data_IF_484633925474
#
_entry.id   IF_484633925474
#
_cell.length_a   1.000
_cell.length_b   1.000
_cell.length_c   1.000
_cell.angle_alpha   90.00
_cell.angle_beta   90.00
_cell.angle_gamma   90.00
#
_symmetry.space_group_name_H-M   'P 1'
#
loop_
_entity.id
_entity.type
_entity.pdbx_description
1 polymer ?
#
# COMPACT_ATOMS: atom_id res chain seq x y z
N UNK A 1 18.19 5.41 -6.39
CA UNK A 1 20.04 5.34 -6.00
C UNK A 1 20.53 4.90 -7.36
N UNK A 2 20.37 3.90 -7.87
CA UNK A 2 21.13 3.07 -9.01
C UNK A 2 20.83 4.08 -10.01
N UNK A 3 19.99 4.94 -10.93
CA UNK A 3 19.75 5.88 -11.57
C UNK A 3 21.06 7.07 -11.66
N UNK A 4 20.76 7.39 -10.23
CA UNK A 4 21.62 8.53 -9.73
C UNK A 4 23.51 8.19 -9.50
N UNK A 5 23.54 7.12 -9.33
CA UNK A 5 24.89 6.62 -9.04
C UNK A 5 25.37 6.19 -10.86
N UNK A 6 24.44 6.09 -11.44
CA UNK A 6 24.73 6.30 -13.48
C UNK A 6 25.25 7.36 -13.91
N UNK A 7 24.22 8.31 -13.28
CA UNK A 7 24.22 9.58 -13.96
C UNK A 7 25.49 10.25 -13.12
N UNK A 8 26.20 10.09 -12.15
CA UNK A 8 26.91 10.46 -11.22
C UNK A 8 28.55 9.82 -11.38
N UNK A 9 28.57 9.09 -11.78
CA UNK A 9 29.55 7.87 -12.26
C UNK A 9 30.00 7.08 -11.19
N UNK A 10 29.54 6.76 -10.06
CA UNK A 10 29.72 5.53 -9.35
C UNK A 10 28.84 5.41 -8.19
N UNK A 11 28.80 5.34 -7.05
CA UNK A 11 27.91 4.63 -5.89
C UNK A 11 28.15 5.33 -4.14
N UNK A 12 29.24 6.37 -4.10
CA UNK A 12 29.56 6.95 -3.23
C UNK A 12 28.64 8.50 -3.28
N UNK A 13 28.51 8.69 -1.86
CA UNK A 13 27.97 10.19 -2.00
C UNK A 13 28.09 11.08 -2.75
N UNK A 14 29.30 11.67 -3.12
CA UNK A 14 29.37 12.35 -3.70
C UNK A 14 28.80 11.90 -5.47
N UNK A 15 28.96 11.24 -6.17
CA UNK A 15 28.75 10.18 -7.02
C UNK A 15 27.10 10.31 -7.11
N UNK A 16 26.48 9.80 -5.83
CA UNK A 16 24.69 9.99 -5.45
C UNK A 16 24.65 11.23 -5.84
N UNK A 17 25.24 12.72 -5.05
CA UNK A 17 24.85 14.02 -5.60
C UNK A 17 24.83 14.59 -6.77
N UNK A 18 25.67 14.34 -7.81
CA UNK A 18 26.09 14.41 -9.02
C UNK A 18 24.79 14.20 -9.90
N UNK A 19 24.65 13.09 -9.28
CA UNK A 19 23.61 12.26 -10.01
C UNK A 19 22.26 12.71 -10.03
N UNK A 20 22.03 13.29 -8.59
CA UNK A 20 20.42 13.69 -8.50
C UNK A 20 20.28 14.85 -9.11
N UNK A 21 21.32 15.75 -8.88
CA UNK A 21 21.65 16.91 -9.82
C UNK A 21 21.36 17.04 -11.07
N UNK A 22 22.29 16.06 -11.82
CA UNK A 22 21.86 15.86 -13.11
C UNK A 22 20.65 15.34 -13.41
N UNK A 23 19.95 14.35 -12.81
CA UNK A 23 18.63 13.87 -13.05
C UNK A 23 17.26 14.87 -12.97
N UNK A 24 17.90 16.25 -11.99
CA UNK A 24 17.06 17.46 -11.62
C UNK A 24 17.10 18.56 -12.64
N UNK A 25 18.24 18.36 -13.94
CA UNK A 25 18.51 19.30 -14.73
C UNK A 25 19.08 20.23 -14.24
N UNK A 26 19.46 20.58 -12.90
CA UNK A 26 20.76 21.13 -12.09
C UNK A 26 22.09 21.06 -12.26
N UNK A 27 22.66 22.26 -12.08
CA UNK A 27 24.45 22.34 -12.46
C UNK A 27 24.99 22.16 -11.72
N UNK A 28 25.85 21.18 -11.89
CA UNK A 28 26.32 20.92 -10.19
C UNK A 28 27.74 21.85 -9.54
N UNK A 29 27.74 22.66 -10.44
CA UNK A 29 28.95 23.68 -10.36
C UNK A 29 28.21 24.31 -9.36
N UNK A 30 26.88 24.74 -9.07
CA UNK A 30 26.51 25.60 -8.28
C UNK A 30 26.31 25.62 -6.79
N UNK A 31 26.78 23.81 -6.26
CA UNK A 31 26.64 22.92 -5.25
C UNK A 31 27.68 22.69 -4.70
N UNK A 32 28.60 22.37 -5.98
CA UNK A 32 30.07 21.71 -5.84
C UNK A 32 30.95 22.79 -6.14
N UNK A 33 31.34 24.03 -4.85
CA UNK A 33 31.78 25.19 -4.95
C UNK A 33 33.16 25.05 -4.74
N UNK A 34 33.19 24.20 -3.43
CA UNK A 34 34.45 23.87 -2.86
C UNK A 34 35.00 24.72 -1.90
N UNK A 35 33.51 26.03 -1.24
CA UNK A 35 33.91 27.10 -0.34
C UNK A 35 33.30 26.62 0.75
N UNK A 36 33.86 27.24 2.06
CA UNK A 36 33.07 26.60 3.38
C UNK A 36 32.41 24.99 3.57
N UNK A 37 31.81 24.77 3.57
CA UNK A 37 30.93 23.00 3.67
C UNK A 37 30.48 22.58 2.38
N UNK A 38 30.68 23.58 1.35
CA UNK A 38 30.80 22.55 0.07
C UNK A 38 31.30 21.82 -0.23
N UNK A 39 30.85 20.59 -1.20
CA UNK A 39 31.77 19.63 -1.65
C UNK A 39 32.94 20.36 -2.55
N UNK A 40 33.86 19.87 -3.14
CA UNK A 40 35.17 19.87 -3.85
C UNK A 40 34.56 20.07 -5.58
N UNK A 41 34.79 20.99 -6.18
CA UNK A 41 34.21 21.20 -7.34
C UNK A 41 34.42 20.51 -8.40
N UNK A 42 33.36 20.02 -9.61
CA UNK A 42 33.31 18.77 -10.20
C UNK A 42 34.77 19.21 -11.08
N UNK A 43 35.22 18.01 -10.92
CA UNK A 43 36.27 17.97 -12.53
C UNK A 43 36.10 16.61 -12.88
N UNK A 44 36.95 16.16 -14.53
CA UNK A 44 36.90 15.08 -15.20
C UNK A 44 36.49 13.69 -14.57
N UNK A 45 36.97 13.65 -13.16
CA UNK A 45 36.53 12.20 -12.46
C UNK A 45 35.46 11.99 -12.45
N UNK A 46 34.49 13.21 -12.38
CA UNK A 46 32.84 12.68 -11.94
C UNK A 46 31.96 12.39 -12.84
N UNK A 47 33.00 11.92 -14.56
CA UNK A 47 32.15 11.64 -15.13
C UNK A 47 31.11 10.62 -15.02
N UNK A 48 29.75 10.85 -15.81
CA UNK A 48 28.30 9.54 -15.24
C UNK A 48 28.22 9.89 -16.84
N UNK A 49 27.09 8.76 -16.75
CA UNK A 49 26.49 8.30 -18.31
C UNK A 49 25.20 9.01 -18.23
N UNK A 50 24.31 8.88 -19.38
CA UNK A 50 23.23 9.40 -19.74
C UNK A 50 22.36 8.54 -19.67
N UNK A 51 20.85 8.68 -19.18
CA UNK A 51 19.91 7.43 -19.01
C UNK A 51 19.44 6.58 -19.74
N UNK A 52 19.48 7.14 -20.85
CA UNK A 52 18.95 7.02 -22.32
C UNK A 52 19.50 5.47 -22.64
N UNK A 53 20.94 5.28 -22.42
CA UNK A 53 21.90 4.17 -23.04
C UNK A 53 21.89 3.21 -21.28
N UNK A 54 21.27 3.57 -20.14
CA UNK A 54 21.53 3.10 -19.20
C UNK A 54 20.94 1.61 -19.05
N UNK A 55 20.82 0.12 -18.84
CA UNK A 55 20.04 -1.17 -18.59
C UNK A 55 18.69 -0.55 -18.31
N UNK A 56 18.13 -0.99 -18.24
CA UNK A 56 15.89 -0.77 -17.94
C UNK A 56 16.17 -0.55 -16.57
N UNK A 57 16.72 -1.93 -15.76
CA UNK A 57 16.81 -1.64 -14.42
C UNK A 57 16.82 -0.31 -13.97
N UNK A 58 18.21 -0.16 -14.68
CA UNK A 58 19.27 1.03 -13.24
C UNK A 58 18.29 2.45 -14.23
N UNK A 59 17.56 2.61 -15.23
CA UNK A 59 16.58 3.62 -15.55
C UNK A 59 15.29 3.67 -14.90
N UNK A 60 14.85 2.57 -14.20
CA UNK A 60 13.40 2.78 -13.21
C UNK A 60 13.58 2.18 -12.03
N UNK A 61 15.29 2.32 -11.23
CA UNK A 61 15.45 2.07 -10.44
C UNK A 61 14.99 0.63 -9.56
N UNK A 62 15.12 -0.59 -9.99
CA UNK A 62 14.32 -1.66 -10.16
C UNK A 62 15.92 -2.35 -9.79
N UNK A 63 15.34 -3.85 -8.58
CA UNK A 63 16.49 -4.91 -8.56
C UNK A 63 16.12 -6.07 -10.36
N UNK A 64 17.60 -5.68 -10.70
CA UNK A 64 17.55 -6.91 -11.70
C UNK A 64 16.44 -8.24 -11.96
N UNK A 65 16.72 -8.71 -10.98
CA UNK A 65 16.15 -9.99 -10.36
C UNK A 65 14.35 -10.45 -10.27
N UNK A 66 14.03 -8.92 -9.87
CA UNK A 66 12.38 -8.97 -9.98
C UNK A 66 11.81 -7.60 -11.30
N UNK A 67 12.55 -7.74 -12.31
CA UNK A 67 11.76 -6.95 -13.72
C UNK A 67 11.39 -8.07 -14.26
N UNK A 68 11.93 -9.41 -14.44
CA UNK A 68 11.26 -10.26 -15.27
C UNK A 68 9.74 -10.64 -14.58
N UNK A 69 9.54 -10.61 -13.40
CA UNK A 69 8.29 -10.96 -12.46
C UNK A 69 7.49 -9.52 -12.79
N UNK A 70 8.11 -8.40 -12.37
CA UNK A 70 6.88 -7.17 -12.81
C UNK A 70 6.90 -6.67 -13.77
N UNK A 71 7.27 -6.98 -15.07
CA UNK A 71 6.74 -7.30 -16.76
C UNK A 71 5.97 -8.16 -16.54
N UNK A 72 5.90 -9.58 -16.39
CA UNK A 72 5.21 -10.29 -16.42
C UNK A 72 3.56 -9.92 -15.87
N UNK A 73 3.99 -8.69 -14.56
CA UNK A 73 2.57 -8.68 -13.98
C UNK A 73 2.12 -7.68 -14.10
N UNK A 74 2.99 -6.55 -14.94
CA UNK A 74 2.53 -5.11 -15.21
C UNK A 74 2.41 -4.68 -16.84
N UNK A 75 3.09 -6.23 -17.55
CA UNK A 75 2.78 -5.82 -19.07
C UNK A 75 3.26 -4.49 -19.68
N UNK A 76 2.31 -3.91 -20.07
CA UNK A 76 2.98 -2.72 -20.67
C UNK A 76 2.88 -1.27 -20.02
N UNK A 77 2.04 -1.82 -18.22
CA UNK A 77 1.81 -0.34 -17.41
C UNK A 77 3.36 -0.39 -16.41
N UNK A 78 4.22 -1.84 -17.06
CA UNK A 78 5.56 -1.92 -15.76
C UNK A 78 6.65 -0.80 -15.25
N UNK A 79 7.11 0.14 -17.27
CA UNK A 79 7.96 1.45 -17.06
C UNK A 79 6.91 2.41 -16.42
N UNK A 80 6.14 2.81 -16.91
CA UNK A 80 4.93 4.28 -16.24
C UNK A 80 4.67 3.93 -14.73
N UNK A 81 4.63 2.61 -13.84
CA UNK A 81 4.15 2.44 -12.50
C UNK A 81 5.68 2.09 -12.04
N UNK A 82 6.69 2.19 -12.57
CA UNK A 82 8.31 2.29 -11.91
C UNK A 82 8.57 3.53 -11.68
N UNK A 83 8.54 4.15 -12.85
CA UNK A 83 8.43 5.58 -13.11
C UNK A 83 7.70 6.25 -11.90
N UNK A 84 6.02 6.13 -11.93
CA UNK A 84 5.56 6.41 -10.97
C UNK A 84 5.56 6.31 -9.47
N UNK A 85 6.70 4.93 -8.45
CA UNK A 85 6.94 4.69 -7.75
C UNK A 85 8.52 5.47 -7.44
N UNK A 86 9.19 6.30 -8.17
CA UNK A 86 10.45 7.07 -7.60
C UNK A 86 9.53 8.18 -7.03
N UNK A 87 8.65 8.90 -7.17
CA UNK A 87 8.04 10.15 -6.92
C UNK A 87 7.27 9.80 -5.47
N UNK A 88 7.36 10.89 -4.74
CA UNK A 88 6.53 10.61 -3.14
C UNK A 88 5.18 10.53 -3.18
N UNK A 89 5.01 9.44 -2.68
CA UNK A 89 3.14 9.34 -2.29
C UNK A 89 2.45 10.61 -2.19
N UNK A 90 1.48 10.20 -2.55
CA UNK A 90 0.59 11.83 -2.21
C UNK A 90 0.03 11.29 -0.84
N UNK A 91 -0.92 11.59 0.14
CA UNK A 91 -1.29 11.64 1.52
C UNK A 91 -2.86 11.60 1.29
N UNK A 92 -3.39 10.08 1.72
CA UNK A 92 -4.97 10.54 1.81
C UNK A 92 -5.35 10.33 3.23
N UNK A 93 -6.68 10.63 3.31
CA UNK A 93 -7.59 10.65 4.20
C UNK A 93 -8.72 10.30 3.77
N UNK A 94 -9.33 8.88 4.93
CA UNK A 94 -10.47 8.21 4.98
C UNK A 94 -11.62 8.75 5.36
N UNK A 95 -12.51 9.84 4.80
CA UNK A 95 -13.74 10.50 5.81
C UNK A 95 -14.54 8.83 6.37
N UNK A 96 -14.49 9.22 7.54
CA UNK A 96 -14.79 8.50 8.55
C UNK A 96 -17.13 7.93 8.49
N UNK A 97 -17.65 7.61 7.94
CA UNK A 97 -18.71 7.76 7.25
C UNK A 97 -19.83 7.16 8.49
N UNK A 98 -19.13 7.03 9.83
CA UNK A 98 -19.35 6.84 10.81
C UNK A 98 -20.32 7.80 11.84
N UNK A 99 -19.31 9.05 11.38
CA UNK A 99 -19.21 10.17 11.93
C UNK A 99 -19.65 11.10 10.93
N UNK A 100 -19.20 11.23 9.44
CA UNK A 100 -19.29 12.52 8.96
C UNK A 100 -19.49 12.01 7.37
N UNK A 101 -19.63 12.65 6.28
CA UNK A 101 -19.80 12.45 4.72
C UNK A 101 -17.89 13.25 4.29
N UNK A 102 -17.83 12.83 3.62
CA UNK A 102 -16.71 13.38 2.62
C UNK A 102 -16.33 14.65 2.30
N UNK A 103 -17.32 15.19 2.32
CA UNK A 103 -17.85 16.91 1.80
C UNK A 103 -17.36 17.96 3.15
N UNK A 104 -18.32 17.21 4.02
CA UNK A 104 -17.63 18.06 5.78
C UNK A 104 -16.50 17.86 5.96
N UNK A 105 -16.01 16.34 6.08
CA UNK A 105 -14.62 16.47 6.43
C UNK A 105 -13.74 17.20 5.53
N UNK A 106 -13.75 16.89 4.36
CA UNK A 106 -13.24 18.42 3.45
C UNK A 106 -13.37 20.11 3.95
N UNK A 107 -14.54 20.10 4.52
CA UNK A 107 -15.02 21.46 5.41
C UNK A 107 -13.90 21.90 5.76
N UNK A 108 -14.14 20.73 7.12
CA UNK A 108 -13.60 21.00 8.31
C UNK A 108 -11.73 21.25 8.24
N UNK A 109 -11.44 20.22 7.36
CA UNK A 109 -10.28 20.35 7.12
C UNK A 109 -9.68 21.73 6.34
N UNK A 110 -10.52 22.34 5.52
CA UNK A 110 -9.84 23.50 4.86
C UNK A 110 -10.36 24.65 5.78
N UNK A 111 -11.11 25.03 6.85
CA UNK A 111 -11.14 25.68 8.38
C UNK A 111 -9.87 25.93 9.09
N UNK A 112 -8.83 24.56 8.87
CA UNK A 112 -7.43 24.40 9.55
C UNK A 112 -6.48 24.86 8.88
N UNK A 113 -7.01 25.42 7.18
CA UNK A 113 -6.10 25.62 6.41
C UNK A 113 -5.33 24.22 5.92
N UNK A 114 -6.14 22.86 5.76
CA UNK A 114 -5.50 21.94 5.28
C UNK A 114 -6.59 21.62 3.81
N UNK A 115 -6.03 21.94 2.56
CA UNK A 115 -6.74 21.60 1.23
C UNK A 115 -6.65 20.33 1.08
N UNK A 116 -7.81 20.14 0.33
CA UNK A 116 -7.81 18.52 -0.01
C UNK A 116 -8.62 18.38 -1.40
N UNK A 117 -8.80 17.48 -1.85
CA UNK A 117 -9.18 16.87 -2.73
C UNK A 117 -10.15 15.91 -3.04
N UNK A 118 -11.29 15.38 -3.53
CA UNK A 118 -11.84 14.14 -3.86
C UNK A 118 -11.15 13.19 -4.64
N UNK A 119 -11.03 12.23 -4.25
CA UNK A 119 -9.87 10.71 -4.74
C UNK A 119 -11.09 10.10 -5.61
N UNK A 120 -11.21 9.64 -6.72
CA UNK A 120 -11.87 8.98 -7.97
C UNK A 120 -11.66 7.84 -7.72
N UNK A 121 -10.23 6.87 -7.10
CA UNK A 121 -10.68 5.53 -6.28
C UNK A 121 -11.51 5.21 -5.39
N UNK A 122 -11.72 6.21 -4.61
CA UNK A 122 -13.24 5.81 -3.59
C UNK A 122 -13.63 6.67 -2.88
N UNK A 123 -14.77 6.40 -2.98
CA UNK A 123 -16.01 7.71 -2.11
C UNK A 123 -15.92 8.52 -1.18
N UNK A 124 -14.77 7.62 -0.27
CA UNK A 124 -14.22 8.46 1.27
C UNK A 124 -13.05 8.96 0.86
N UNK A 125 -12.44 8.93 -0.34
CA UNK A 125 -10.70 9.27 -0.21
C UNK A 125 -10.88 10.57 -0.61
N UNK A 126 -10.20 11.36 0.26
CA UNK A 126 -9.41 13.08 0.62
C UNK A 126 -7.99 12.82 -0.24
N UNK A 127 -7.47 13.36 -1.04
CA UNK A 127 -6.26 13.73 -1.14
C UNK A 127 -6.05 14.94 -0.71
N UNK A 128 -4.52 14.62 0.34
CA UNK A 128 -3.94 16.40 0.57
C UNK A 128 -3.48 16.74 -0.15
N UNK A 129 -3.67 18.01 -0.19
CA UNK A 129 -2.49 18.65 -1.60
C UNK A 129 -2.27 20.10 -0.70
N UNK A 130 -2.45 20.53 0.43
CA UNK A 130 -1.57 21.45 1.02
C UNK A 130 -1.44 20.71 2.70
N UNK A 131 -0.23 21.62 3.32
CA UNK A 131 -0.27 20.98 4.34
C UNK A 131 -0.34 19.87 5.08
N UNK A 132 -0.28 18.53 4.43
CA UNK A 132 -0.07 17.68 4.95
C UNK A 132 0.34 17.04 6.42
N UNK A 133 1.52 17.60 6.80
CA UNK A 133 2.31 17.78 7.98
C UNK A 133 0.79 18.32 9.41
N UNK A 134 0.62 18.90 8.99
CA UNK A 134 -0.70 19.54 10.20
C UNK A 134 -2.31 18.59 10.28
N UNK A 135 -1.95 17.66 9.52
CA UNK A 135 -3.56 16.57 9.70
C UNK A 135 -3.45 15.78 11.00
N UNK A 136 -2.48 15.26 11.96
CA UNK A 136 -2.27 15.11 12.37
C UNK A 136 -2.53 15.80 14.00
N UNK A 137 -2.15 16.72 13.97
CA UNK A 137 -2.78 17.95 14.69
C UNK A 137 -4.13 19.02 14.56
N UNK A 138 -4.94 18.07 13.91
CA UNK A 138 -5.75 18.41 13.13
C UNK A 138 -7.30 18.38 14.04
N UNK A 139 -8.41 18.84 14.16
CA UNK A 139 -9.55 18.95 14.72
C UNK A 139 -10.49 17.56 13.87
N UNK A 140 -10.21 17.78 12.97
CA UNK A 140 -10.92 16.45 12.10
C UNK A 140 -10.41 15.33 12.15
N UNK A 141 -8.99 15.22 12.73
CA UNK A 141 -8.14 13.91 12.82
C UNK A 141 -8.64 13.26 14.56
N UNK A 142 -8.05 14.16 15.20
CA UNK A 142 -8.69 14.41 16.89
C UNK A 142 -9.83 13.73 16.70
N UNK A 143 -10.99 14.13 16.55
CA UNK A 143 -12.41 14.07 16.43
C UNK A 143 -12.41 12.85 15.62
N UNK A 144 -12.16 12.26 15.16
CA UNK A 144 -12.27 11.16 14.10
C UNK A 144 -12.98 11.20 13.03
N UNK A 145 -13.25 12.11 12.47
CA UNK A 145 -13.56 12.41 11.32
C UNK A 145 -12.87 12.07 10.10
N UNK A 146 -11.82 12.23 10.67
CA UNK A 146 -10.22 11.61 9.13
C UNK A 146 -9.76 10.51 9.50
N UNK A 147 -9.35 9.62 8.71
CA UNK A 147 -8.17 8.56 8.99
C UNK A 147 -7.44 8.58 7.99
N UNK A 148 -5.97 8.50 8.30
CA UNK A 148 -4.98 8.27 7.30
C UNK A 148 -4.80 7.06 7.04
N UNK A 149 -5.36 7.06 5.44
CA UNK A 149 -5.10 5.63 4.90
C UNK A 149 -5.44 5.88 3.27
N UNK A 150 -4.16 5.26 2.67
CA UNK A 150 -3.81 5.06 0.96
C UNK A 150 -5.47 5.30 0.42
N UNK A 151 -5.79 5.67 -0.93
CA UNK A 151 -7.13 6.07 -1.55
C UNK A 151 -7.76 4.09 -1.94
N UNK A 152 -6.42 3.31 -2.64
CA UNK A 152 -6.49 2.27 -3.04
C UNK A 152 -6.71 1.07 -2.03
N UNK A 153 -6.18 1.47 -0.38
CA UNK A 153 -6.64 0.56 0.45
C UNK A 153 -8.17 0.71 0.92
N UNK A 154 -8.79 1.92 0.18
CA UNK A 154 -10.44 2.36 0.82
C UNK A 154 -10.92 1.66 -0.22
N UNK A 155 -10.52 1.76 -1.51
CA UNK A 155 -10.99 1.35 -2.36
C UNK A 155 -11.31 -0.18 -2.63
N UNK A 156 -10.28 -0.80 -1.89
CA UNK A 156 -10.38 -2.02 -1.03
C UNK A 156 -11.19 -2.76 -0.61
N UNK A 157 -11.49 -2.01 0.63
CA UNK A 157 -12.54 -2.00 1.43
C UNK A 157 -13.67 -1.71 0.97
N UNK A 158 -14.00 -0.75 -0.13
CA UNK A 158 -15.08 -0.18 -0.89
C UNK A 158 -15.75 -1.28 -1.76
N UNK A 159 -14.89 -2.52 -2.27
CA UNK A 159 -15.36 -3.60 -3.50
C UNK A 159 -15.70 -4.31 -2.33
N UNK A 160 -15.52 -4.60 -1.28
CA UNK A 160 -15.97 -5.90 -0.45
C UNK A 160 -17.78 -6.01 -0.01
N UNK A 161 -17.91 -7.07 0.16
CA UNK A 161 -19.49 -6.93 0.18
C UNK A 161 -19.91 -6.36 1.82
N UNK A 162 -21.18 -5.58 2.20
CA UNK A 162 -21.68 -5.10 2.63
C UNK A 162 -22.38 -5.67 3.84
N UNK A 163 -21.58 -5.30 4.93
CA UNK A 163 -22.43 -5.67 6.19
C UNK A 163 -22.55 -7.30 7.16
N UNK A 164 -23.62 -7.51 7.63
CA UNK A 164 -22.84 -8.87 8.15
C UNK A 164 -21.40 -9.17 9.65
N UNK A 165 -20.63 -9.89 9.80
CA UNK A 165 -20.20 -10.28 10.56
C UNK A 165 -18.67 -10.43 9.98
N UNK A 166 -18.25 -10.11 9.95
CA UNK A 166 -16.75 -9.85 8.94
C UNK A 166 -15.72 -9.80 10.14
N UNK A 167 -14.72 -11.02 9.70
CA UNK A 167 -13.50 -11.11 10.25
C UNK A 167 -12.07 -9.90 9.31
N UNK A 168 -11.30 -9.10 9.99
CA UNK A 168 -9.88 -8.81 9.39
C UNK A 168 -9.03 -9.67 10.22
N UNK A 169 -8.91 -10.75 9.03
CA UNK A 169 -7.84 -11.79 10.04
C UNK A 169 -6.27 -11.26 9.97
N UNK A 170 -5.78 -10.59 9.20
CA UNK A 170 -4.44 -9.46 9.07
C UNK A 170 -4.57 -8.50 9.81
N UNK A 171 -5.75 -7.92 10.81
CA UNK A 171 -6.03 -6.51 10.98
C UNK A 171 -4.70 -5.39 10.88
N UNK A 172 -4.01 -6.18 11.65
CA UNK A 172 -2.16 -4.64 12.15
C UNK A 172 -2.76 -3.84 12.34
N UNK A 173 -2.58 -2.55 12.30
CA UNK A 173 -2.71 -1.07 12.85
C UNK A 173 -4.85 -1.03 12.74
N UNK A 174 -5.25 -2.09 11.83
CA UNK A 174 -6.41 -2.21 11.97
C UNK A 174 -7.51 -1.14 10.83
N UNK A 175 -6.29 -0.63 10.15
CA UNK A 175 -6.83 0.58 9.05
C UNK A 175 -8.24 0.07 8.68
N UNK A 176 -8.61 -1.42 7.99
CA UNK A 176 -9.48 -1.64 7.24
C UNK A 176 -11.14 -2.15 8.08
N UNK A 177 -10.13 -3.15 9.31
CA UNK A 177 -11.14 -2.61 10.31
C UNK A 177 -12.08 -2.02 10.55
N UNK A 178 -11.44 -0.61 10.72
CA UNK A 178 -12.49 0.68 11.26
C UNK A 178 -13.09 1.20 10.29
N UNK A 179 -12.29 0.82 8.64
CA UNK A 179 -13.46 1.27 7.25
C UNK A 179 -14.95 0.12 7.13
N UNK A 180 -14.66 -0.86 7.54
CA UNK A 180 -15.62 -1.93 7.71
C UNK A 180 -16.55 -1.67 8.82
N UNK A 181 -16.01 -1.12 9.70
CA UNK A 181 -16.91 -1.02 10.89
C UNK A 181 -17.87 0.65 10.78
N UNK A 182 -16.94 1.48 10.55
CA UNK A 182 -18.19 2.76 9.80
C UNK A 182 -18.36 2.69 8.32
N UNK A 183 -18.70 1.35 7.86
CA UNK A 183 -19.86 0.73 7.48
C UNK A 183 -21.11 -0.17 7.08
N UNK A 184 -21.12 -0.31 9.07
CA UNK A 184 -21.83 -0.75 9.57
C UNK A 184 -21.98 -2.17 10.08
N UNK A 185 -20.21 -2.91 9.36
CA UNK A 185 -20.52 -4.56 10.01
C UNK A 185 -20.18 -4.53 11.11
N UNK A 186 -20.68 -5.87 12.05
CA UNK A 186 -19.85 -6.45 13.40
C UNK A 186 -18.41 -6.74 13.01
N UNK A 187 -17.38 -6.11 13.32
CA UNK A 187 -15.86 -6.05 13.11
C UNK A 187 -15.57 -6.84 14.09
N UNK A 188 -14.33 -8.15 13.70
CA UNK A 188 -13.68 -9.13 14.02
C UNK A 188 -12.22 -8.51 14.16
N UNK A 189 -11.35 -8.54 14.63
CA UNK A 189 -10.01 -7.94 14.26
C UNK A 189 -9.14 -9.00 15.24
N UNK A 190 -8.17 -9.38 14.02
CA UNK A 190 -6.90 -10.99 14.60
C UNK A 190 -5.83 -10.19 13.96
N UNK A 191 -4.90 -10.62 14.54
CA UNK A 191 -3.44 -10.47 13.72
C UNK A 191 -2.60 -11.77 14.42
N UNK A 192 -1.51 -12.42 13.78
CA UNK A 192 -0.55 -13.45 14.57
C UNK A 192 0.44 -12.98 15.30
N UNK A 193 0.49 -11.46 15.09
CA UNK A 193 1.03 -10.53 16.03
C UNK A 193 -0.03 -9.44 16.70
N UNK A 194 -0.64 -10.08 17.89
CA UNK A 194 -1.19 -9.11 18.71
C UNK A 194 -0.56 -7.53 19.30
N UNK A 195 0.75 -7.66 19.53
CA UNK A 195 1.20 -6.12 19.37
C UNK A 195 0.91 -5.16 18.24
N UNK A 196 0.79 -5.57 16.90
CA UNK A 196 0.44 -5.31 16.00
C UNK A 196 -0.74 -3.98 15.89
N UNK A 197 -1.91 -4.89 16.82
CA UNK A 197 -3.78 -4.12 16.84
C UNK A 197 -3.62 -3.22 18.20
N UNK A 198 -2.28 -2.94 18.81
CA UNK A 198 -2.02 -2.28 20.16
C UNK A 198 -3.02 -1.08 20.11
N UNK A 199 -2.85 -0.28 19.36
CA UNK A 199 -3.45 1.13 19.03
C UNK A 199 -4.86 1.13 18.52
N UNK A 200 -5.15 0.49 18.29
CA UNK A 200 -6.36 0.09 17.48
C UNK A 200 -7.84 0.30 18.46
N UNK A 201 -7.21 -0.16 19.55
CA UNK A 201 -9.08 0.42 20.78
C UNK A 201 -8.79 1.64 20.60
N UNK A 202 -7.78 2.48 20.99
CA UNK A 202 -8.15 4.20 21.08
C UNK A 202 -8.31 4.58 19.81
N UNK A 203 -7.99 4.06 18.30
CA UNK A 203 -8.23 4.38 17.13
C UNK A 203 -9.89 4.29 17.00
N UNK A 204 -10.19 2.96 17.41
CA UNK A 204 -11.63 2.48 17.31
C UNK A 204 -12.52 3.42 18.06
N UNK A 205 -12.36 3.67 19.46
CA UNK A 205 -13.17 4.96 20.26
C UNK A 205 -13.04 6.08 19.79
N UNK A 206 -11.80 6.88 19.00
CA UNK A 206 -12.02 7.93 18.31
C UNK A 206 -12.75 8.41 16.83
N UNK A 207 -12.47 6.53 16.09
CA UNK A 207 -13.39 6.66 15.04
C UNK A 207 -15.12 6.51 15.36
N UNK A 208 -15.50 6.35 17.07
CA UNK A 208 -16.90 6.04 17.65
C UNK A 208 -17.51 4.64 16.62
N UNK A 209 -16.65 3.47 16.53
CA UNK A 209 -17.07 2.44 16.21
C UNK A 209 -16.18 1.05 16.82
N UNK A 210 -16.70 0.25 17.24
CA UNK A 210 -16.65 -1.01 18.04
C UNK A 210 -15.75 -1.58 16.92
N UNK A 211 -14.91 -2.67 17.84
CA UNK A 211 -14.11 -3.90 16.65
C UNK A 211 -13.61 -4.77 18.07
N UNK A 212 -14.34 -5.76 18.05
CA UNK A 212 -13.79 -7.08 18.75
C UNK A 212 -12.10 -7.76 18.31
N UNK A 213 -11.64 -7.77 19.16
CA UNK A 213 -10.17 -8.06 19.34
C UNK A 213 -10.19 -9.84 19.50
N UNK A 214 -9.68 -10.64 18.57
CA UNK A 214 -9.90 -12.26 19.01
C UNK A 214 -8.51 -12.16 18.94
N UNK A 215 -8.53 -13.61 20.11
CA UNK A 215 -6.83 -14.37 19.92
C UNK A 215 -7.27 -15.94 19.22
N UNK A 216 -8.34 -16.14 19.85
CA UNK A 216 -9.03 -17.36 19.19
C UNK A 216 -10.17 -16.92 18.23
N UNK A 217 -9.82 -17.27 16.75
CA UNK A 217 -10.77 -17.01 15.60
C UNK A 217 -11.94 -17.78 15.47
N UNK A 218 -11.65 -19.21 16.11
CA UNK A 218 -12.64 -19.68 15.33
C UNK A 218 -13.66 -20.78 16.85
N UNK A 219 -13.45 -19.73 17.76
CA UNK A 219 -14.64 -19.67 18.83
C UNK A 219 -15.85 -18.63 18.31
N UNK A 220 -15.03 -17.69 17.39
CA UNK A 220 -16.50 -16.70 17.02
C UNK A 220 -16.41 -16.91 15.75
N UNK A 221 -16.45 -17.89 14.54
CA UNK A 221 -16.91 -18.45 13.77
C UNK A 221 -18.88 -18.89 13.79
N UNK A 222 -18.98 -19.16 12.95
CA UNK A 222 -18.56 -18.42 11.30
C UNK A 222 -18.91 -16.91 10.90
N UNK A 223 -18.31 -16.54 9.76
CA UNK A 223 -18.40 -15.00 9.63
C UNK A 223 -18.91 -14.84 8.17
N UNK A 224 -19.63 -13.58 7.89
CA UNK A 224 -20.17 -13.66 6.01
C UNK A 224 -19.25 -13.24 5.55
N UNK A 225 -18.18 -12.65 5.89
CA UNK A 225 -16.77 -11.94 5.18
C UNK A 225 -15.73 -12.26 5.78
N UNK A 226 -14.66 -13.50 5.69
CA UNK A 226 -12.99 -13.07 6.07
C UNK A 226 -12.43 -12.69 5.21
N UNK A 227 -11.72 -11.45 5.98
CA UNK A 227 -10.49 -10.48 5.10
C UNK A 227 -9.08 -11.00 5.31
N UNK A 228 -8.46 -11.32 4.32
CA UNK A 228 -6.98 -11.71 4.72
C UNK A 228 -6.05 -10.26 3.66
N UNK A 229 -6.12 -9.49 4.31
CA UNK A 229 -5.00 -8.35 4.31
C UNK A 229 -3.66 -8.47 4.37
N UNK A 230 -3.05 -9.75 3.37
CA UNK A 230 -1.81 -10.85 4.16
C UNK A 230 -0.52 -9.94 3.75
N UNK A 231 0.04 -10.31 4.83
CA UNK A 231 1.98 -9.77 4.82
C UNK A 231 1.86 -10.17 3.19
N UNK A 232 2.82 -9.36 3.16
CA UNK A 232 3.35 -9.27 1.45
C UNK A 232 4.71 -8.32 1.19
N UNK A 233 5.48 -8.66 -0.24
CA UNK A 233 6.30 -7.39 -0.57
C UNK A 233 6.48 -6.14 -0.21
N UNK A 234 4.68 -5.51 -0.58
CA UNK A 234 4.40 -4.19 -0.15
C UNK A 234 4.80 -3.63 -1.48
N UNK A 235 5.51 -4.03 -2.96
CA UNK A 235 6.14 -3.66 -3.99
C UNK A 235 4.86 -2.62 -4.46
N UNK A 236 3.86 -2.29 -4.44
CA UNK A 236 2.70 -1.09 -4.55
C UNK A 236 2.86 -0.22 -3.41
N UNK A 237 3.22 -0.33 -2.51
CA UNK A 237 3.60 0.86 -1.95
C UNK A 237 5.14 1.08 -1.63
N UNK A 238 6.19 0.90 -2.60
CA UNK A 238 7.59 0.84 -2.27
C UNK A 238 7.68 2.69 -2.30
N UNK A 239 6.87 3.37 -3.02
CA UNK A 239 6.93 5.06 -2.76
C UNK A 239 6.75 5.71 -1.35
N UNK A 240 6.69 4.99 -0.49
CA UNK A 240 6.25 5.03 1.11
C UNK A 240 7.89 4.46 1.63
N UNK A 241 7.95 3.77 0.76
CA UNK A 241 9.31 2.72 1.42
C UNK A 241 10.14 2.14 0.69
N UNK A 242 10.75 3.44 -0.02
CA UNK A 242 12.01 2.84 -1.36
C UNK A 242 12.96 1.80 -0.88
N UNK A 243 13.16 1.35 0.18
CA UNK A 243 14.17 0.73 0.37
C UNK A 243 13.83 -0.83 0.70
N UNK A 244 12.56 -0.73 0.80
CA UNK A 244 11.68 -2.05 0.75
C UNK A 244 12.52 -3.21 -0.53
N UNK A 245 12.19 -2.14 -1.49
CA UNK A 245 12.53 -3.20 -2.74
C UNK A 245 13.95 -3.40 -3.13
N UNK A 246 14.90 -2.95 -2.43
CA UNK A 246 16.35 -3.36 -2.31
C UNK A 246 16.47 -4.93 -0.80
N UNK A 247 15.69 -4.28 -0.08
CA UNK A 247 15.88 -5.34 0.91
C UNK A 247 15.21 -6.87 0.55
N UNK A 248 14.54 -6.76 -0.24
CA UNK A 248 13.62 -7.94 -0.98
C UNK A 248 14.45 -9.07 -1.39
N UNK A 249 14.51 -9.89 -0.71
CA UNK A 249 15.04 -11.13 -1.34
C UNK A 249 14.47 -12.41 -2.34
N UNK A 250 14.69 -13.29 -3.05
CA UNK A 250 14.12 -14.17 -3.43
C UNK A 250 13.07 -15.21 -2.74
N UNK A 251 14.72 -15.45 -1.44
CA UNK A 251 13.93 -16.18 0.01
C UNK A 251 13.22 -15.93 0.14
N UNK A 252 12.78 -14.41 0.90
CA UNK A 252 11.92 -13.71 0.98
C UNK A 252 10.55 -13.67 0.79
N UNK A 253 10.78 -13.31 -0.58
CA UNK A 253 9.23 -13.87 -1.24
C UNK A 253 8.96 -14.82 -1.40
N UNK A 254 9.52 -16.21 -1.70
CA UNK A 254 8.74 -17.23 -1.00
C UNK A 254 8.39 -17.49 -0.37
N UNK A 255 9.17 -16.75 0.74
CA UNK A 255 8.53 -17.19 2.35
C UNK A 255 6.77 -16.41 2.39
N UNK A 256 6.85 -15.05 2.18
CA UNK A 256 5.65 -14.69 1.70
C UNK A 256 4.82 -15.54 1.14
N UNK A 257 5.13 -16.28 -0.11
CA UNK A 257 3.95 -16.65 -0.78
C UNK A 257 3.47 -17.71 -0.23
N UNK A 258 4.30 -18.85 0.95
CA UNK A 258 4.04 -19.53 1.86
C UNK A 258 3.26 -19.13 2.66
N UNK A 259 3.16 -18.27 3.62
CA UNK A 259 2.85 -17.46 4.25
C UNK A 259 1.47 -17.15 4.01
N UNK A 260 1.33 -16.33 2.94
CA UNK A 260 0.12 -16.15 1.77
C UNK A 260 -0.84 -16.92 1.97
N UNK A 261 -0.16 -18.02 1.33
CA UNK A 261 -1.20 -19.39 1.13
C UNK A 261 -1.46 -20.45 2.32
N UNK A 262 -0.73 -19.93 3.57
CA UNK A 262 -0.99 -21.04 4.57
C UNK A 262 -1.89 -20.29 5.24
N UNK A 263 -2.18 -18.69 5.42
CA UNK A 263 -3.28 -17.69 5.66
C UNK A 263 -4.70 -17.83 4.68
N UNK A 264 -4.76 -18.25 3.06
CA UNK A 264 -6.14 -18.40 2.94
C UNK A 264 -6.46 -20.00 3.43
N UNK A 265 -5.51 -20.99 3.49
CA UNK A 265 -5.90 -22.30 3.87
C UNK A 265 -6.60 -22.12 5.52
N UNK A 266 -6.11 -21.00 6.46
CA UNK A 266 -6.63 -21.13 7.64
C UNK A 266 -8.04 -20.23 7.74
N UNK A 267 -8.12 -19.33 6.99
CA UNK A 267 -8.97 -18.23 6.86
C UNK A 267 -10.28 -19.01 6.12
N UNK A 268 -10.36 -19.71 5.13
CA UNK A 268 -11.25 -20.57 4.47
C UNK A 268 -11.98 -20.88 5.26
N UNK A 269 -12.48 -22.23 6.24
CA UNK A 269 -13.28 -22.78 7.34
C UNK A 269 -13.65 -21.95 8.00
N UNK A 270 -13.21 -20.24 7.92
CA UNK A 270 -13.97 -19.28 9.31
C UNK A 270 -15.23 -19.08 8.37
N UNK A 271 -15.58 -18.88 6.88
CA UNK A 271 -16.76 -18.32 6.46
C UNK A 271 -17.61 -18.91 6.30
N UNK A 272 -18.93 -18.53 6.80
CA UNK A 272 -20.05 -19.01 7.03
C UNK A 272 -20.98 -19.54 5.12
N UNK A 273 -21.68 -20.66 5.35
CA UNK A 273 -22.29 -20.71 4.07
C UNK A 273 -22.75 -19.59 3.38
N UNK A 274 -22.27 -19.47 2.43
CA UNK A 274 -23.17 -18.15 1.56
C UNK A 274 -21.88 -16.87 1.41
N UNK A 275 -21.34 -16.86 2.76
CA UNK A 275 -20.58 -15.92 2.82
C UNK A 275 -18.89 -16.02 1.78
N UNK A 276 -18.55 -15.01 2.03
CA UNK A 276 -16.98 -14.74 1.30
C UNK A 276 -15.68 -14.75 1.89
N UNK A 277 -14.49 -15.53 1.14
CA UNK A 277 -12.88 -15.02 1.55
C UNK A 277 -12.37 -14.23 0.79
N UNK A 278 -12.58 -12.98 1.28
CA UNK A 278 -11.31 -11.35 0.72
C UNK A 278 -9.90 -11.66 0.84
N UNK A 279 -8.90 -11.74 -0.12
CA UNK A 279 -7.66 -12.24 -0.21
C UNK A 279 -7.54 -10.47 -1.07
N UNK A 280 -6.73 -10.06 0.04
CA UNK A 280 -5.88 -8.79 -0.36
C UNK A 280 -4.46 -8.44 -0.14
N UNK A 281 -3.43 -7.52 -1.66
CA UNK A 281 -2.09 -7.70 -0.53
C UNK A 281 -1.94 -6.32 -1.51
N UNK A 282 -1.08 -5.45 -0.68
CA UNK A 282 -0.49 -4.21 -1.58
C UNK A 282 0.97 -4.34 -2.08
N UNK A 283 0.72 -5.31 -3.47
CA UNK A 283 2.01 -5.85 -4.05
C UNK A 283 1.45 -5.81 -5.34
N UNK A 284 2.30 -5.74 -6.43
CA UNK A 284 2.22 -5.80 -7.91
C UNK A 284 2.73 -6.83 -8.12
N UNK A 285 3.47 -7.98 -7.94
CA UNK A 285 3.89 -9.31 -7.94
C UNK A 285 2.63 -9.83 -8.54
N UNK A 286 2.84 -10.83 -9.34
CA UNK A 286 1.73 -12.04 -9.88
C UNK A 286 1.55 -13.20 -9.16
N UNK A 287 2.67 -13.58 -8.75
CA UNK A 287 2.54 -14.64 -8.13
C UNK A 287 2.24 -14.23 -6.74
N UNK A 288 2.25 -13.07 -5.64
CA UNK A 288 1.39 -12.69 -4.24
C UNK A 288 0.23 -12.42 -4.41
N UNK A 289 -0.55 -12.56 -5.91
CA UNK A 289 -1.80 -12.01 -6.57
C UNK A 289 -2.35 -13.30 -7.13
N UNK A 290 -3.14 -13.40 -8.34
CA UNK A 290 -3.53 -14.03 -8.99
C UNK A 290 -2.90 -15.54 -9.11
N UNK A 291 -1.43 -15.49 -8.59
CA UNK A 291 -1.02 -16.60 -8.82
C UNK A 291 -1.46 -17.56 -6.94
N UNK A 292 -1.74 -16.82 -6.16
CA UNK A 292 -1.70 -17.09 -4.99
C UNK A 292 -3.30 -17.93 -5.15
N UNK A 293 -4.55 -17.05 -5.32
CA UNK A 293 -5.94 -17.12 -5.69
C UNK A 293 -6.02 -18.67 -6.94
N UNK A 294 -4.77 -18.54 -8.20
CA UNK A 294 -5.14 -19.91 -8.35
C UNK A 294 -5.04 -21.10 -7.84
N UNK A 295 -3.69 -21.16 -7.12
CA UNK A 295 -3.32 -21.97 -6.27
C UNK A 295 -4.39 -22.75 -5.42
N UNK A 296 -4.69 -21.75 -4.55
CA UNK A 296 -5.73 -21.94 -3.63
C UNK A 296 -6.87 -22.50 -4.70
N UNK A 297 -7.66 -21.78 -5.54
CA UNK A 297 -8.68 -22.93 -6.17
C UNK A 297 -8.48 -24.25 -7.02
N UNK A 298 -7.11 -24.44 -6.74
CA UNK A 298 -6.77 -26.01 -7.59
C UNK A 298 -6.77 -26.43 -6.31
N UNK A 299 -6.30 -26.17 -5.33
CA UNK A 299 -6.16 -27.21 -3.89
C UNK A 299 -8.03 -27.41 -2.95
N UNK A 300 -9.19 -26.69 -4.00
CA UNK A 300 -10.26 -25.98 -3.17
C UNK A 300 -11.25 -26.34 -4.31
N UNK A 301 -11.28 -27.15 -5.28
CA UNK A 301 -12.65 -27.30 -6.08
C UNK A 301 -13.99 -26.43 -5.65
N UNK A 302 -14.27 -26.23 -4.44
CA UNK A 302 -15.77 -25.79 -3.72
C UNK A 302 -15.80 -24.19 -3.93
N UNK A 303 -14.23 -23.84 -4.08
CA UNK A 303 -14.31 -22.27 -4.17
C UNK A 303 -14.08 -21.91 -5.55
N UNK A 304 -14.69 -20.43 -6.14
CA UNK A 304 -14.86 -19.74 -6.93
C UNK A 304 -14.64 -18.38 -7.39
N UNK A 305 -13.64 -17.88 -7.76
CA UNK A 305 -13.26 -16.43 -8.01
C UNK A 305 -14.47 -15.57 -8.28
N UNK A 306 -15.45 -14.68 -7.45
CA UNK A 306 -16.45 -13.64 -7.70
C UNK A 306 -16.04 -12.49 -8.65
N UNK A 307 -15.10 -11.81 -7.80
CA UNK A 307 -14.95 -10.07 -7.76
C UNK A 307 -13.23 -10.62 -7.46
N UNK A 308 -12.43 -9.82 -8.94
CA UNK A 308 -10.56 -9.25 -9.07
C UNK A 308 -11.20 -8.11 -9.11
N UNK A 309 -9.82 -7.05 -8.30
CA UNK A 309 -9.64 -5.86 -8.18
C UNK A 309 -7.90 -6.00 -8.50
N UNK A 310 -7.59 -4.73 -9.43
CA UNK A 310 -6.28 -4.64 -9.60
C UNK A 310 -6.27 -3.07 -9.78
N UNK A 311 -5.26 -2.38 -8.71
CA UNK A 311 -4.77 -1.11 -8.15
C UNK A 311 -3.18 -0.85 -8.58
N UNK A 312 -3.02 -0.06 -9.30
CA UNK A 312 -1.39 0.36 -9.63
C UNK A 312 -1.03 1.60 -9.35
N UNK A 313 0.01 2.57 -9.12
CA UNK A 313 0.22 3.64 -8.89
C UNK A 313 -0.30 4.68 -9.94
N UNK A 314 -0.59 4.33 -11.22
CA UNK A 314 -0.90 5.03 -12.28
C UNK A 314 -2.19 5.22 -11.82
N UNK A 315 -3.14 4.45 -10.74
CA UNK A 315 -4.82 5.09 -10.52
C UNK A 315 -4.91 6.38 -9.31
N UNK A 316 -3.52 6.71 -9.05
CA UNK A 316 -3.22 7.69 -8.31
C UNK A 316 -3.07 7.60 -6.92
N UNK A 317 -3.53 5.99 -6.18
CA UNK A 317 -3.00 5.14 -4.97
C UNK A 317 -2.28 4.90 -4.82
N UNK A 318 -1.58 3.46 -3.94
CA UNK A 318 -0.71 2.75 -3.94
C UNK A 318 -1.32 1.38 -4.89
N UNK A 319 0.32 0.36 -5.23
CA UNK A 319 -0.57 -0.67 -5.74
C UNK A 319 -1.28 -1.65 -4.66
N UNK A 320 -2.50 -1.94 -5.29
CA UNK A 320 -2.87 -3.69 -4.52
C UNK A 320 -3.92 -4.31 -5.35
N UNK A 321 -4.18 -5.22 -4.82
CA UNK A 321 -5.03 -6.06 -5.14
C UNK A 321 -6.23 -7.07 -4.53
N UNK A 322 -7.36 -6.96 -5.46
CA UNK A 322 -8.16 -7.99 -4.04
C UNK A 322 -8.64 -9.16 -5.29
N UNK A 323 -8.90 -10.07 -4.14
CA UNK A 323 -9.56 -11.02 -5.09
C UNK A 323 -10.90 -11.78 -4.10
N UNK A 324 -12.16 -11.32 -4.17
CA UNK A 324 -13.51 -11.91 -3.72
C UNK A 324 -13.59 -13.84 -3.93
N UNK A 325 -13.85 -14.75 -3.13
CA UNK A 325 -13.58 -15.94 -3.30
C UNK A 325 -15.17 -15.94 -2.65
N UNK A 326 -16.30 -17.02 -3.90
CA UNK A 326 -17.14 -17.44 -2.79
C UNK A 326 -17.18 -18.98 -2.48
N UNK A 327 -17.98 -19.72 -2.24
CA UNK A 327 -18.44 -21.13 -2.26
C UNK A 327 -19.23 -21.59 -3.29
N UNK A 328 -18.73 -22.47 -4.50
CA UNK A 328 -19.50 -22.96 -5.48
C UNK A 328 -20.99 -23.48 -4.24
N UNK A 329 -22.11 -22.93 -5.25
CA UNK A 329 -23.67 -23.59 -4.74
C UNK A 329 -23.49 -24.86 -5.53
#
# INVERSE_FOLDING_TARGET
>A
RRSFGWLGGGEDGRALMLGALRAGELDPSTVFTGEGHAPAPVTADDEGQPLDIAPEAVRLDTPDWLVPDLKASLGDDFAPVMATLRHRAPVFLRANLARTTRDEAARTLAEEGIETRPSPLAATALEVTARARAVSGSAAYRDGLVELQDAASQAVVEALPQGGRVLDYCAGGGGKSLALAARGAEVFAHDANPGRMRDLPARAERAGVRIAQLQAVERAAPFDLVLTDVPCSGSGSWRRAPEGKWRLTADMLERLEQTQAAILRRAAPLVAPGGALAYATCSLLGQENAGQIRRFMAENSGWHLAEEHRFTPLDGGDGFYLAVLRHKL
#
